data_IF_788692359965
#
_entry.id   IF_788692359965
#
_cell.length_a   1.000
_cell.length_b   1.000
_cell.length_c   1.000
_cell.angle_alpha   90.00
_cell.angle_beta   90.00
_cell.angle_gamma   90.00
#
_symmetry.space_group_name_H-M   'P 1'
#
loop_
_entity.id
_entity.type
_entity.pdbx_description
1 polymer ?
#
# COMPACT_ATOMS: atom_id res chain seq x y z
N UNK A 1 -34.86 15.41 8.74
CA UNK A 1 -33.88 15.87 8.01
C UNK A 1 -32.08 15.30 8.64
N UNK A 2 -32.01 15.49 10.13
CA UNK A 2 -30.76 15.00 9.98
C UNK A 2 -30.00 13.53 9.86
N UNK A 3 -31.46 12.56 9.71
CA UNK A 3 -31.19 10.99 9.20
C UNK A 3 -30.88 11.02 8.03
N UNK A 4 -31.73 12.11 7.55
CA UNK A 4 -30.87 12.18 6.00
C UNK A 4 -29.83 12.20 5.92
N UNK A 5 -28.96 13.46 6.01
CA UNK A 5 -27.56 13.53 6.15
C UNK A 5 -27.06 12.39 6.20
N UNK A 6 -27.08 11.76 7.51
CA UNK A 6 -26.49 10.68 7.92
C UNK A 6 -26.71 9.36 6.81
N UNK A 7 -27.71 9.06 6.41
CA UNK A 7 -27.75 8.32 5.63
C UNK A 7 -26.98 8.30 4.22
N UNK A 8 -27.18 9.20 3.86
CA UNK A 8 -25.75 10.39 2.53
C UNK A 8 -24.64 9.91 2.80
N UNK A 9 -23.62 10.39 3.83
CA UNK A 9 -22.73 10.19 4.44
C UNK A 9 -22.64 8.62 4.72
N UNK A 10 -23.33 7.50 4.52
CA UNK A 10 -22.78 5.96 4.78
C UNK A 10 -23.09 5.57 3.50
N UNK A 11 -23.68 6.14 2.55
CA UNK A 11 -23.34 5.54 1.24
C UNK A 11 -22.58 6.04 0.45
N UNK A 12 -22.07 7.80 0.37
CA UNK A 12 -20.46 7.46 0.39
C UNK A 12 -19.06 7.05 0.63
N UNK A 13 -19.42 6.73 2.32
CA UNK A 13 -18.55 5.16 2.45
C UNK A 13 -18.74 4.36 2.17
N UNK A 14 -19.30 3.57 2.09
CA UNK A 14 -19.71 2.57 1.36
C UNK A 14 -18.82 2.45 -0.04
N UNK A 15 -19.28 3.44 -0.84
CA UNK A 15 -19.08 3.94 -2.52
C UNK A 15 -17.13 3.79 -2.26
N UNK A 16 -16.90 4.43 -1.30
CA UNK A 16 -15.03 4.43 -1.46
C UNK A 16 -14.64 3.59 -1.14
N UNK A 17 -15.49 2.26 0.09
CA UNK A 17 -14.89 1.46 -0.02
C UNK A 17 -14.50 -0.06 -1.08
N UNK A 18 -15.09 0.51 -2.03
CA UNK A 18 -15.08 -0.67 -3.39
C UNK A 18 -14.10 -0.50 -3.83
N UNK A 19 -12.82 0.28 -3.40
CA UNK A 19 -11.28 0.34 -4.05
C UNK A 19 -10.49 -0.04 -2.82
N UNK A 20 -10.60 -0.72 -1.89
CA UNK A 20 -9.88 -1.20 -0.83
C UNK A 20 -8.39 -1.68 -0.96
N UNK A 21 -7.75 -1.14 -2.13
CA UNK A 21 -6.22 -1.37 -2.48
C UNK A 21 -5.22 -0.39 -1.89
N UNK A 22 -4.51 -0.88 -0.82
CA UNK A 22 -3.56 -0.11 0.03
C UNK A 22 -2.19 -0.50 -0.32
N UNK A 23 -1.57 0.30 -0.72
CA UNK A 23 0.16 0.04 -0.78
C UNK A 23 0.55 0.78 0.10
N UNK A 24 1.49 -0.20 0.93
CA UNK A 24 2.34 0.38 1.95
C UNK A 24 3.96 0.42 1.46
N UNK A 25 4.79 1.67 1.47
CA UNK A 25 5.81 1.43 1.41
C UNK A 25 7.25 1.32 2.09
N UNK A 26 7.78 0.57 2.98
CA UNK A 26 8.65 0.24 3.88
C UNK A 26 9.63 0.52 3.15
N UNK A 27 10.69 1.61 4.08
CA UNK A 27 11.80 1.78 4.25
C UNK A 27 12.54 2.11 5.19
N UNK A 28 13.21 2.45 5.97
CA UNK A 28 14.29 3.26 7.00
C UNK A 28 15.03 4.76 6.05
N UNK A 29 15.18 5.38 7.53
CA UNK A 29 15.63 6.73 6.87
C UNK A 29 17.36 7.02 6.71
N UNK A 30 18.14 5.57 6.92
CA UNK A 30 18.90 5.28 6.60
C UNK A 30 19.56 5.04 5.21
N UNK A 31 18.62 4.67 4.75
CA UNK A 31 18.21 3.77 3.00
C UNK A 31 17.38 5.09 2.46
N UNK A 32 17.06 6.09 2.89
CA UNK A 32 16.24 6.81 1.67
C UNK A 32 16.66 7.39 0.41
N UNK A 33 18.07 6.91 0.29
CA UNK A 33 18.27 7.28 -1.20
C UNK A 33 17.63 6.22 -2.12
N UNK A 34 17.20 5.41 -1.63
CA UNK A 34 16.67 3.70 -2.82
C UNK A 34 14.83 4.19 -2.29
N UNK A 35 14.30 5.03 -1.64
CA UNK A 35 13.07 5.24 -2.08
C UNK A 35 12.61 4.56 -3.29
N UNK A 36 11.09 4.56 -3.38
CA UNK A 36 10.83 4.01 -4.52
C UNK A 36 9.74 5.04 -4.56
N UNK A 37 10.06 6.10 -5.28
CA UNK A 37 9.63 7.64 -5.31
C UNK A 37 8.22 7.33 -6.57
N UNK A 38 8.22 6.61 -6.98
CA UNK A 38 6.88 6.16 -8.38
C UNK A 38 5.86 5.55 -8.09
N UNK A 39 6.34 5.25 -6.23
CA UNK A 39 4.87 5.00 -5.97
C UNK A 39 3.94 5.27 -5.19
N UNK A 40 4.12 6.73 -5.61
CA UNK A 40 3.34 7.68 -5.50
C UNK A 40 2.36 7.91 -6.73
N UNK A 41 2.27 6.71 -7.75
CA UNK A 41 2.09 7.60 -9.27
C UNK A 41 1.49 6.22 -9.17
N UNK A 42 1.37 5.32 -8.95
CA UNK A 42 0.14 3.91 -8.96
C UNK A 42 -0.94 4.26 -8.63
N UNK A 43 -2.08 3.98 -9.06
CA UNK A 43 -3.52 4.96 -9.43
C UNK A 43 -4.25 3.44 -8.75
N UNK A 44 -5.24 4.00 -8.99
CA UNK A 44 -6.62 3.36 -8.33
C UNK A 44 -6.38 2.36 -6.85
N UNK A 45 -5.85 2.80 -5.78
CA UNK A 45 -5.00 2.41 -4.57
C UNK A 45 -4.74 3.69 -3.49
N UNK A 46 -5.10 3.30 -2.39
CA UNK A 46 -4.17 4.60 -1.18
C UNK A 46 -2.83 4.05 -1.21
N UNK A 47 -1.82 5.20 -0.99
CA UNK A 47 -0.59 4.88 -0.64
C UNK A 47 -0.20 5.37 0.62
N UNK A 48 0.67 4.67 1.36
CA UNK A 48 1.42 4.68 2.45
C UNK A 48 2.61 4.83 2.77
N UNK A 49 3.29 5.54 3.46
CA UNK A 49 4.74 5.52 3.28
C UNK A 49 5.35 5.44 4.66
N UNK A 50 5.90 4.31 4.98
CA UNK A 50 6.43 4.08 6.50
C UNK A 50 7.72 4.02 6.61
N UNK A 51 8.66 4.43 7.47
CA UNK A 51 9.95 4.78 7.65
C UNK A 51 9.97 3.84 8.97
N UNK A 52 10.13 2.49 8.77
CA UNK A 52 10.57 1.87 9.88
C UNK A 52 11.14 2.07 11.12
N UNK A 53 12.39 3.35 11.38
CA UNK A 53 13.09 3.55 12.35
C UNK A 53 12.36 4.31 13.13
N UNK A 54 11.13 4.79 12.73
CA UNK A 54 10.87 5.55 13.58
C UNK A 54 9.03 5.04 14.14
N UNK A 55 8.79 3.84 12.99
CA UNK A 55 7.58 2.75 13.72
C UNK A 55 7.90 1.52 13.96
N UNK A 56 8.73 1.30 14.60
CA UNK A 56 9.31 -0.17 15.09
C UNK A 56 8.02 -1.27 15.34
N UNK A 57 7.26 -0.79 15.98
CA UNK A 57 5.63 -2.03 15.90
C UNK A 57 5.35 -2.24 14.32
N UNK A 58 5.07 -1.36 13.76
CA UNK A 58 5.26 -1.59 12.09
C UNK A 58 5.98 -2.57 11.42
N UNK A 59 7.29 -2.46 12.20
CA UNK A 59 7.92 -3.32 10.83
C UNK A 59 8.12 -4.97 11.67
N UNK A 60 7.39 -4.96 12.81
CA UNK A 60 6.95 -6.41 13.73
C UNK A 60 5.90 -6.73 12.82
N UNK A 61 4.90 -5.68 13.39
CA UNK A 61 3.50 -6.61 12.98
C UNK A 61 3.72 -6.94 11.20
N UNK A 62 4.14 -6.32 10.42
CA UNK A 62 4.84 -6.96 8.77
C UNK A 62 5.67 -7.86 8.35
N UNK A 63 6.24 -7.86 9.66
CA UNK A 63 7.71 -8.85 9.09
C UNK A 63 8.70 -8.22 8.47
N UNK A 64 8.83 -6.88 8.44
CA UNK A 64 10.01 -6.10 7.48
C UNK A 64 11.13 -6.86 7.76
N UNK A 65 11.91 -6.96 7.10
CA UNK A 65 13.37 -7.84 7.35
C UNK A 65 14.34 -7.41 5.90
N UNK A 66 13.92 -6.47 4.96
CA UNK A 66 14.77 -5.70 4.22
C UNK A 66 14.16 -4.59 3.45
N UNK A 67 14.83 -3.49 3.19
CA UNK A 67 13.88 -2.28 2.70
C UNK A 67 14.60 -1.78 1.47
N UNK A 68 13.56 -1.32 1.11
CA UNK A 68 12.42 -1.32 0.71
C UNK A 68 12.11 -2.04 0.64
N UNK A 69 10.35 -2.27 1.21
CA UNK A 69 9.50 -3.28 1.18
C UNK A 69 7.81 -2.97 0.86
N UNK A 70 8.00 -3.52 -0.28
CA UNK A 70 6.48 -2.81 -0.93
C UNK A 70 4.92 -3.57 -0.74
N UNK A 71 4.36 -3.54 0.66
CA UNK A 71 2.91 -4.66 0.56
C UNK A 71 1.61 -4.23 -0.18
N UNK A 72 1.19 -4.99 -0.46
CA UNK A 72 -0.42 -5.06 -1.44
C UNK A 72 -1.21 -5.57 -0.47
N UNK A 73 -2.13 -4.59 0.30
CA UNK A 73 -3.40 -4.86 0.89
C UNK A 73 -4.34 -4.98 0.50
N UNK A 74 -5.15 -5.71 0.08
CA UNK A 74 -6.48 -5.59 -0.15
C UNK A 74 -7.66 -6.26 1.15
N UNK A 75 -8.51 -5.23 1.16
CA UNK A 75 -9.58 -5.67 2.38
C UNK A 75 -8.45 -5.79 3.72
N UNK A 76 -7.89 -5.20 4.01
CA UNK A 76 -6.74 -4.93 5.04
C UNK A 76 -5.77 -6.23 5.28
N UNK A 77 -5.93 -7.23 4.30
CA UNK A 77 -5.49 -8.91 4.11
C UNK A 77 -3.98 -8.48 3.08
N UNK A 78 -3.03 -8.96 3.34
CA UNK A 78 -1.56 -9.22 2.14
C UNK A 78 -1.61 -9.81 1.79
N UNK A 79 -1.88 -9.52 0.08
CA UNK A 79 -2.09 -10.20 -1.08
C UNK A 79 -0.70 -10.41 -2.05
N UNK A 80 0.31 -9.36 -1.51
CA UNK A 80 1.66 -9.14 -1.80
C UNK A 80 2.69 -8.47 -2.05
N UNK A 81 3.80 -9.01 -1.42
CA UNK A 81 5.22 -8.41 -1.14
C UNK A 81 5.86 -8.33 -2.08
N UNK A 82 6.78 -7.05 -2.27
CA UNK A 82 8.02 -7.28 -3.04
C UNK A 82 8.77 -6.63 -2.01
N UNK A 83 10.35 -7.38 -2.32
CA UNK A 83 11.14 -6.99 -1.24
C UNK A 83 12.32 -6.82 -2.22
N UNK A 84 13.31 -6.06 -1.37
CA UNK A 84 14.62 -5.16 -1.75
C UNK A 84 15.64 -6.32 -1.95
N UNK A 85 16.68 -6.45 -2.88
CA UNK A 85 17.59 -7.43 -2.78
C UNK A 85 18.80 -6.93 -2.22
N UNK A 86 19.52 -7.65 -1.54
CA UNK A 86 20.67 -7.55 -0.62
C UNK A 86 21.37 -6.09 -1.07
N UNK A 87 21.26 -5.43 -1.88
CA UNK A 87 21.69 -4.21 -1.62
C UNK A 87 20.91 -2.80 -1.68
N UNK A 88 19.71 -3.87 -0.94
CA UNK A 88 18.82 -2.29 -0.70
C UNK A 88 17.78 -1.43 -1.79
N UNK A 89 17.36 -2.35 -2.66
CA UNK A 89 17.01 -1.60 -4.08
C UNK A 89 16.41 -2.22 -4.15
N UNK A 90 14.65 -2.07 -4.40
CA UNK A 90 13.54 -3.13 -5.33
C UNK A 90 13.80 -3.03 -6.75
N UNK A 91 13.73 -4.04 -7.00
CA UNK A 91 13.69 -4.47 -8.31
C UNK A 91 12.49 -4.05 -9.28
N UNK A 92 11.26 -4.47 -8.66
CA UNK A 92 9.90 -4.73 -9.04
C UNK A 92 9.96 -3.39 -9.63
N UNK A 93 9.10 -2.94 -11.09
CA UNK A 93 9.09 -2.11 -11.64
C UNK A 93 7.32 -1.62 -10.91
N UNK A 94 6.91 -0.35 -11.66
CA UNK A 94 6.00 0.58 -11.26
C UNK A 94 4.77 -0.67 -12.23
N UNK A 95 5.16 -0.94 -13.66
CA UNK A 95 3.98 -1.86 -14.14
C UNK A 95 3.55 -3.04 -14.22
N UNK A 96 5.04 -3.60 -13.32
CA UNK A 96 4.73 -5.05 -12.52
C UNK A 96 3.73 -4.87 -11.44
N UNK A 97 3.79 -3.52 -10.35
CA UNK A 97 2.46 -3.61 -9.35
C UNK A 97 1.56 -2.84 -9.47
N UNK A 98 1.39 -2.04 -10.86
CA UNK A 98 -0.03 -1.78 -11.28
C UNK A 98 -0.28 -2.26 -12.21
N UNK A 99 -0.30 -3.55 -12.37
CA UNK A 99 -0.40 -4.51 -13.42
C UNK A 99 -1.51 -5.46 -12.03
N UNK A 100 -0.71 -5.62 -10.98
CA UNK A 100 -0.64 -6.69 -10.25
C UNK A 100 -2.44 -5.82 -9.07
N UNK A 101 -2.30 -4.68 -8.67
CA UNK A 101 -3.00 -3.65 -8.57
C UNK A 101 -4.53 -3.67 -9.33
N UNK A 102 -4.48 -3.57 -10.52
CA UNK A 102 -5.85 -3.47 -11.66
C UNK A 102 -5.97 -4.85 -11.59
N UNK A 103 -5.39 -6.39 -11.25
CA UNK A 103 -5.56 -7.65 -10.93
C UNK A 103 -6.87 -7.72 -10.44
N UNK A 104 -6.64 -7.43 -8.86
CA UNK A 104 -7.18 -7.46 -7.87
C UNK A 104 -8.66 -6.99 -7.76
N UNK A 105 -8.25 -5.53 -8.60
CA UNK A 105 -9.64 -4.67 -8.67
C UNK A 105 -10.25 -5.73 -9.44
N UNK A 106 -10.38 -6.52 -10.87
CA UNK A 106 -11.00 -6.86 -11.38
C UNK A 106 -11.23 -8.06 -11.05
N UNK A 107 -10.28 -8.89 -10.25
CA UNK A 107 -10.89 -10.54 -9.45
C UNK A 107 -11.68 -9.91 -8.35
N UNK A 108 -11.56 -8.66 -7.48
CA UNK A 108 -12.80 -8.31 -6.83
C UNK A 108 -14.43 -8.33 -6.48
N UNK A 109 -14.05 -8.11 -7.42
CA UNK A 109 -16.02 -8.18 -7.99
C UNK A 109 -16.38 -9.55 -8.49
#
# INVERSE_FOLDING_TARGET
MKKLIFTLISILFTTMMYSQVVVIHFNADWNKSHNVAWVEDLSDCDIEFVDISKKPKLQSEYSIVVVPTIIILQYDEEKKRYQADLSFKLSATKEEIQDYIDELILSGF
#
